data_IF_002366869164
#
_entry.id   IF_002366869164
#
_cell.length_a   1.000
_cell.length_b   1.000
_cell.length_c   1.000
_cell.angle_alpha   90.00
_cell.angle_beta   90.00
_cell.angle_gamma   90.00
#
_symmetry.space_group_name_H-M   'P 1'
#
loop_
_entity.id
_entity.type
_entity.pdbx_description
1 polymer ?
#
# COMPACT_ATOMS: atom_id res chain seq x y z
N UNK A 1 7.36 -0.20 -0.56
CA UNK A 1 6.31 -1.59 0.00
C UNK A 1 5.25 -1.61 -0.05
N UNK A 2 3.85 -1.94 -1.14
CA UNK A 2 2.56 -1.64 -1.77
C UNK A 2 2.15 -3.32 -1.27
N UNK A 3 1.94 -3.34 -0.15
CA UNK A 3 0.76 -4.42 0.41
C UNK A 3 -0.63 -3.47 -0.01
N UNK A 4 -1.39 -4.74 -1.14
CA UNK A 4 -2.84 -4.02 -1.34
C UNK A 4 -3.35 -4.66 -0.22
N UNK A 5 -3.62 -3.79 0.95
CA UNK A 5 -4.77 -3.94 2.53
C UNK A 5 -5.89 -4.73 1.72
N UNK A 6 -6.31 -5.72 1.24
CA UNK A 6 -7.65 -6.13 1.45
C UNK A 6 -7.80 -6.68 3.11
N UNK A 7 -8.56 -5.55 4.07
CA UNK A 7 -9.53 -6.05 5.40
C UNK A 7 -10.62 -6.02 4.83
N UNK A 8 -11.54 -7.51 4.88
CA UNK A 8 -12.46 -8.17 4.95
C UNK A 8 -13.72 -6.60 5.52
N UNK A 9 -14.94 -6.75 5.19
CA UNK A 9 -15.78 -5.48 6.21
C UNK A 9 -16.47 -6.70 6.91
N UNK A 10 -16.02 -6.28 8.50
CA UNK A 10 -17.49 -7.39 9.61
C UNK A 10 -16.81 -9.18 9.56
N UNK A 11 -16.57 -9.54 10.46
CA UNK A 11 -16.88 -11.19 11.31
C UNK A 11 -18.71 -11.21 10.75
N UNK A 12 -18.71 -12.73 9.91
CA UNK A 12 -17.58 -13.83 10.68
C UNK A 12 -17.68 -14.32 9.70
N UNK A 13 -17.41 -14.09 8.33
CA UNK A 13 -16.71 -15.05 7.28
C UNK A 13 -14.79 -14.62 7.36
N UNK A 14 -14.76 -16.17 7.75
CA UNK A 14 -12.98 -16.26 7.96
C UNK A 14 -12.46 -16.27 6.29
N UNK A 15 -12.62 -15.09 5.83
CA UNK A 15 -11.51 -14.80 4.64
C UNK A 15 -10.04 -14.66 5.17
N UNK A 16 -9.14 -15.54 4.67
CA UNK A 16 -7.71 -15.88 4.99
C UNK A 16 -7.30 -14.38 4.50
N UNK A 17 -6.90 -13.92 5.58
CA UNK A 17 -5.66 -12.63 5.32
C UNK A 17 -4.86 -12.65 4.26
N UNK A 18 -5.00 -12.43 3.12
CA UNK A 18 -3.80 -12.15 2.06
C UNK A 18 -3.72 -10.64 1.33
N UNK A 19 -2.03 -10.79 1.14
CA UNK A 19 -1.74 -9.44 0.59
C UNK A 19 -0.75 -9.34 -0.09
N UNK A 20 -1.16 -9.75 -1.48
CA UNK A 20 -0.07 -9.95 -2.32
C UNK A 20 0.75 -9.13 -3.15
N UNK A 21 1.95 -8.84 -2.60
CA UNK A 21 3.21 -8.35 -3.42
C UNK A 21 3.20 -7.91 -4.78
N UNK A 22 2.72 -6.83 -5.25
CA UNK A 22 2.44 -6.59 -7.15
C UNK A 22 3.62 -5.95 -7.17
N UNK A 23 4.86 -5.15 -6.98
CA UNK A 23 6.15 -4.47 -7.34
C UNK A 23 6.70 -4.20 -6.31
N UNK A 24 8.44 -4.24 -6.24
CA UNK A 24 8.70 -3.73 -5.07
C UNK A 24 9.09 -1.90 -5.57
N UNK A 25 9.07 -1.20 -4.95
CA UNK A 25 9.22 0.82 -4.68
C UNK A 25 10.69 0.81 -3.76
N UNK A 26 10.80 2.05 -3.89
CA UNK A 26 11.95 2.60 -2.75
C UNK A 26 12.65 1.95 -2.59
N UNK A 27 13.87 1.36 -3.53
CA UNK A 27 14.74 0.90 -3.77
C UNK A 27 15.29 -0.86 -3.04
N UNK A 28 14.05 -1.38 -2.74
CA UNK A 28 13.96 -2.63 -2.24
C UNK A 28 13.68 -3.52 -3.69
N UNK A 29 14.49 -4.79 -3.65
CA UNK A 29 14.80 -6.13 -5.35
C UNK A 29 14.96 -7.40 -4.06
N UNK A 30 14.38 -7.69 -3.49
CA UNK A 30 14.41 -8.98 -3.28
C UNK A 30 13.78 -10.14 -4.06
N UNK A 31 14.06 -10.99 -4.55
CA UNK A 31 14.04 -12.23 -5.68
C UNK A 31 12.52 -13.48 -5.15
N UNK A 32 12.36 -13.68 -6.01
CA UNK A 32 10.45 -14.27 -5.64
C UNK A 32 9.67 -14.42 -4.88
N UNK A 33 9.67 -12.81 -4.50
CA UNK A 33 8.92 -12.18 -3.84
C UNK A 33 7.09 -11.55 -4.22
N UNK A 34 7.79 -10.63 -5.73
CA UNK A 34 6.44 -10.26 -6.35
C UNK A 34 5.83 -11.00 -6.89
N UNK A 35 4.37 -11.22 -6.55
CA UNK A 35 2.95 -12.05 -7.25
C UNK A 35 2.80 -12.67 -6.03
N UNK A 36 3.51 -13.16 -4.89
CA UNK A 36 3.18 -13.68 -3.68
C UNK A 36 2.57 -13.14 -2.42
N UNK A 37 2.06 -13.94 -1.84
CA UNK A 37 1.45 -13.36 -0.68
C UNK A 37 2.18 -13.29 0.23
N UNK A 38 2.63 -12.04 1.08
CA UNK A 38 3.57 -11.31 1.90
C UNK A 38 3.70 -12.67 3.38
N UNK A 39 2.15 -12.81 3.57
CA UNK A 39 1.16 -12.89 4.84
C UNK A 39 2.24 -14.66 4.88
N UNK A 40 1.57 -15.47 3.82
CA UNK A 40 2.06 -16.63 3.64
C UNK A 40 3.66 -17.01 3.86
N UNK A 41 4.30 -15.71 3.31
CA UNK A 41 5.50 -15.79 3.76
C UNK A 41 6.54 -15.71 4.87
N UNK A 42 5.51 -14.85 5.36
CA UNK A 42 5.44 -14.21 6.94
C UNK A 42 5.51 -15.85 8.10
N UNK A 43 4.45 -16.31 8.00
CA UNK A 43 4.30 -17.45 8.49
C UNK A 43 4.80 -18.56 8.49
N UNK A 44 5.21 -18.79 6.87
CA UNK A 44 6.26 -20.10 6.85
C UNK A 44 7.53 -19.58 7.45
N UNK A 45 7.88 -18.26 7.66
CA UNK A 45 9.37 -18.11 7.98
C UNK A 45 9.10 -17.80 9.56
N UNK A 46 7.91 -17.58 10.46
CA UNK A 46 7.59 -18.19 11.96
C UNK A 46 7.62 -19.52 12.02
N UNK A 47 7.02 -20.54 11.50
CA UNK A 47 7.44 -22.00 11.49
C UNK A 47 8.86 -22.16 11.44
N UNK A 48 9.19 -21.70 10.16
CA UNK A 48 11.05 -22.54 10.82
C UNK A 48 11.55 -21.96 11.80
N UNK A 49 11.18 -21.11 12.74
CA UNK A 49 11.97 -20.58 13.56
C UNK A 49 11.71 -21.17 14.55
N UNK A 50 10.22 -21.69 15.12
CA UNK A 50 9.77 -22.99 16.09
C UNK A 50 9.58 -22.40 17.58
N UNK A 51 10.72 -21.07 17.45
CA UNK A 51 10.77 -20.82 19.14
C UNK A 51 9.44 -19.98 19.95
N UNK A 52 8.74 -19.70 18.64
CA UNK A 52 6.95 -18.85 19.18
C UNK A 52 6.41 -19.20 17.90
N UNK A 53 4.89 -18.79 18.17
CA UNK A 53 3.68 -18.75 17.54
C UNK A 53 3.36 -17.23 17.78
N UNK A 54 2.59 -16.06 16.49
CA UNK A 54 2.53 -15.57 16.38
C UNK A 54 1.38 -15.42 15.21
N UNK A 55 0.13 -14.80 15.65
CA UNK A 55 -1.02 -14.63 14.85
C UNK A 55 -0.99 -13.31 14.10
N UNK A 56 -0.88 -13.34 12.64
CA UNK A 56 -0.79 -12.11 11.59
C UNK A 56 -2.34 -11.75 11.31
N UNK A 57 -2.78 -10.73 11.86
CA UNK A 57 -4.42 -10.20 11.89
C UNK A 57 -4.64 -8.77 10.73
N UNK A 58 -3.49 -8.54 10.39
CA UNK A 58 -3.23 -7.41 9.66
C UNK A 58 -2.32 -7.39 8.54
N UNK A 59 -2.13 -6.72 7.59
CA UNK A 59 -0.88 -6.27 6.47
C UNK A 59 -1.22 -4.69 6.38
N UNK A 60 -0.91 -3.72 6.99
CA UNK A 60 -0.92 -2.60 6.86
C UNK A 60 -0.16 -1.57 6.24
N UNK A 61 -0.78 -0.48 5.34
CA UNK A 61 0.57 0.62 4.35
C UNK A 61 0.82 1.79 5.81
N UNK A 62 1.70 1.95 5.54
CA UNK A 62 2.51 3.43 5.99
C UNK A 62 1.46 4.45 6.61
N UNK A 63 0.70 4.91 5.17
CA UNK A 63 0.46 6.14 5.05
C UNK A 63 -0.99 6.21 6.16
N UNK A 64 -1.66 4.58 5.57
CA UNK A 64 -2.74 4.22 6.69
C UNK A 64 -2.61 3.89 7.67
N UNK A 65 -1.31 3.63 8.22
CA UNK A 65 -1.14 3.58 10.00
C UNK A 65 -0.34 4.82 10.42
N UNK A 66 -0.13 6.00 9.60
CA UNK A 66 -0.32 7.05 9.98
C UNK A 66 -1.53 7.85 10.59
N UNK A 67 -2.56 7.74 9.28
CA UNK A 67 -3.94 8.29 9.76
C UNK A 67 -4.36 7.65 10.97
N UNK A 68 -4.15 6.43 11.00
CA UNK A 68 -5.01 5.43 12.19
C UNK A 68 -4.21 6.28 13.55
N UNK A 69 -3.25 6.33 13.69
CA UNK A 69 -2.50 7.43 15.13
C UNK A 69 -2.93 8.51 15.27
N UNK A 70 -3.08 8.98 14.25
CA UNK A 70 -3.45 10.73 14.12
C UNK A 70 -5.08 10.55 14.86
N UNK A 71 -5.78 9.49 13.80
CA UNK A 71 -6.80 8.68 14.16
C UNK A 71 -7.74 8.86 15.35
N UNK A 72 -6.30 8.47 16.45
CA UNK A 72 -6.51 7.71 17.25
C UNK A 72 -7.08 9.15 18.44
N UNK A 73 -6.26 10.19 18.68
CA UNK A 73 -6.29 11.35 18.90
C UNK A 73 -7.32 12.31 18.69
N UNK A 74 -8.03 12.55 17.08
CA UNK A 74 -8.59 13.07 16.30
C UNK A 74 -9.82 12.02 15.60
N UNK A 75 -10.40 11.84 15.81
CA UNK A 75 -11.60 11.14 15.08
C UNK A 75 -11.94 11.90 13.52
N UNK A 76 -11.60 13.19 13.49
CA UNK A 76 -11.87 14.26 12.16
C UNK A 76 -10.65 13.72 11.44
N UNK A 77 -9.37 13.09 11.65
CA UNK A 77 -8.52 12.58 10.92
C UNK A 77 -8.55 11.56 9.57
N UNK A 78 -8.90 12.09 8.46
CA UNK A 78 -9.77 11.43 7.36
C UNK A 78 -8.54 10.88 6.59
N UNK A 79 -7.51 11.45 6.45
CA UNK A 79 -6.21 11.83 5.34
C UNK A 79 -5.21 11.34 6.02
N UNK A 80 -4.26 10.09 5.47
CA UNK A 80 -2.69 10.40 6.31
C UNK A 80 -1.85 10.65 4.70
N UNK A 81 -1.00 11.19 4.51
CA UNK A 81 -0.05 11.74 3.90
C UNK A 81 1.44 11.47 4.59
N UNK A 82 2.24 10.89 4.23
CA UNK A 82 3.91 10.72 3.90
C UNK A 82 4.53 11.36 3.27
N UNK A 83 5.26 12.64 3.47
CA UNK A 83 6.40 13.26 2.31
C UNK A 83 7.83 12.45 3.02
N UNK A 84 8.93 12.07 2.53
CA UNK A 84 9.95 11.30 2.92
C UNK A 84 10.45 11.24 1.99
N UNK A 85 11.54 9.52 1.93
CA UNK A 85 12.20 9.60 0.83
C UNK A 85 11.13 8.67 -0.12
N UNK A 86 10.13 9.03 -0.38
CA UNK A 86 8.97 8.79 -1.33
C UNK A 86 7.91 9.63 -0.77
N UNK A 87 6.66 9.79 -1.61
CA UNK A 87 5.27 10.23 -1.56
C UNK A 87 4.22 9.51 -1.48
N UNK A 88 3.47 8.95 -0.74
CA UNK A 88 2.20 8.85 -0.53
C UNK A 88 1.03 9.37 0.22
N UNK A 89 0.01 9.13 0.01
CA UNK A 89 -1.30 9.34 0.89
C UNK A 89 -2.29 8.24 0.57
N UNK A 90 -3.22 8.40 1.69
CA UNK A 90 -4.67 7.26 1.92
C UNK A 90 -6.01 8.21 2.00
N UNK A 91 -7.04 8.06 2.12
CA UNK A 91 -7.92 8.24 3.12
C UNK A 91 -9.22 7.77 3.17
N UNK A 92 -9.78 8.17 3.60
CA UNK A 92 -11.40 7.54 4.09
C UNK A 92 -12.42 7.71 2.94
N UNK A 93 -12.99 6.74 2.24
CA UNK A 93 -13.50 6.88 1.18
C UNK A 93 -15.51 6.36 1.58
N UNK A 94 -16.06 7.06 0.83
CA UNK A 94 -17.58 5.36 0.79
C UNK A 94 -17.37 4.67 0.66
N UNK A 95 -18.00 3.45 0.52
CA UNK A 95 -18.08 1.91 -0.09
C UNK A 95 -18.60 2.43 -1.44
N UNK A 96 -19.65 2.92 -1.34
CA UNK A 96 -20.82 2.87 -2.82
C UNK A 96 -19.73 3.71 -3.84
N UNK A 97 -18.60 4.06 -3.47
CA UNK A 97 -17.36 4.65 -4.51
C UNK A 97 -16.36 3.75 -4.81
N UNK A 98 -16.35 2.39 -4.10
CA UNK A 98 -15.54 1.15 -4.27
C UNK A 98 -15.78 0.40 -5.05
N UNK A 99 -15.78 0.48 -6.25
CA UNK A 99 -16.32 -0.77 -7.67
C UNK A 99 -15.86 -1.91 -6.89
N UNK A 100 -14.46 -1.99 -6.39
CA UNK A 100 -13.74 -3.28 -6.89
C UNK A 100 -13.80 -4.16 -5.07
N UNK A 101 -14.76 -3.62 -4.03
CA UNK A 101 -15.11 -4.01 -3.12
C UNK A 101 -16.80 -4.46 -3.15
N UNK A 102 -17.15 -6.13 -2.80
CA UNK A 102 -18.32 -5.78 -2.90
C UNK A 102 -18.84 -5.19 -1.52
N UNK A 103 -20.14 -4.37 -1.56
CA UNK A 103 -21.41 -3.72 -0.41
C UNK A 103 -21.03 -2.43 -0.21
N UNK A 104 -22.25 -1.85 -0.22
CA UNK A 104 -22.10 -0.01 -0.53
C UNK A 104 -22.25 0.26 0.54
N UNK A 105 -22.61 -0.10 2.17
CA UNK A 105 -22.44 0.55 3.39
C UNK A 105 -21.30 0.45 3.78
N UNK A 106 -21.14 1.89 4.75
CA UNK A 106 -19.92 2.41 5.20
C UNK A 106 -18.90 2.88 5.02
N UNK A 107 -17.22 2.57 5.08
CA UNK A 107 -16.42 3.18 4.67
C UNK A 107 -15.05 2.54 5.00
N UNK A 108 -14.14 3.00 4.10
CA UNK A 108 -12.98 1.79 3.87
C UNK A 108 -11.91 2.92 3.46
N UNK A 109 -10.64 2.48 4.02
CA UNK A 109 -9.37 3.80 3.96
C UNK A 109 -9.10 3.13 2.39
N UNK A 110 -8.55 3.87 1.45
CA UNK A 110 -8.25 3.91 0.18
C UNK A 110 -6.58 4.52 0.15
N UNK A 111 -5.41 3.56 -0.04
CA UNK A 111 -4.32 3.49 -0.39
C UNK A 111 -4.07 3.96 -1.72
N UNK A 112 -3.58 5.13 -2.16
CA UNK A 112 -4.07 6.03 -3.30
C UNK A 112 -2.23 5.28 -4.13
N UNK A 113 -1.30 5.01 -3.54
CA UNK A 113 -0.26 4.15 -4.17
C UNK A 113 0.26 5.78 -4.86
N UNK A 114 0.00 7.09 -4.52
CA UNK A 114 -0.36 8.25 -5.87
C UNK A 114 1.30 8.59 -6.38
N UNK A 115 2.30 7.94 -5.96
CA UNK A 115 4.07 7.89 -6.40
C UNK A 115 3.51 7.26 -7.78
N UNK A 116 2.59 6.55 -8.33
CA UNK A 116 3.05 6.00 -9.95
C UNK A 116 1.70 7.44 -10.92
N UNK A 117 1.60 8.68 -10.29
CA UNK A 117 0.36 9.41 -11.34
C UNK A 117 1.38 10.21 -11.81
N UNK A 118 1.07 10.26 -13.25
CA UNK A 118 2.01 10.57 -14.23
C UNK A 118 2.98 9.66 -15.22
N UNK A 119 2.48 7.92 -14.24
CA UNK A 119 3.61 7.33 -15.18
C UNK A 119 3.04 6.79 -16.52
N UNK A 120 1.83 6.86 -16.70
CA UNK A 120 1.35 7.06 -17.95
C UNK A 120 1.29 8.00 -19.36
N UNK A 121 2.04 9.01 -18.67
CA UNK A 121 2.78 10.25 -19.47
C UNK A 121 2.04 11.30 -18.98
N UNK A 122 0.66 11.28 -18.41
CA UNK A 122 -0.67 12.38 -18.19
C UNK A 122 0.17 13.96 -17.79
N UNK A 123 1.44 13.70 -17.07
CA UNK A 123 1.95 15.09 -16.82
C UNK A 123 3.49 15.18 -17.34
N UNK A 124 3.48 14.84 -18.58
CA UNK A 124 4.59 15.04 -19.23
C UNK A 124 4.84 16.36 -20.18
N UNK A 125 3.71 17.02 -19.82
CA UNK A 125 3.49 18.84 -20.24
C UNK A 125 3.95 19.70 -19.30
N UNK A 126 4.44 19.39 -17.74
CA UNK A 126 4.80 19.98 -16.60
C UNK A 126 5.79 19.30 -16.67
N UNK A 127 6.35 17.99 -16.85
CA UNK A 127 8.13 17.61 -16.93
C UNK A 127 9.12 18.17 -17.39
N UNK A 128 9.96 18.64 -16.81
CA UNK A 128 11.51 19.76 -17.54
C UNK A 128 12.24 18.29 -18.30
N UNK A 129 13.37 18.98 -18.62
CA UNK A 129 14.40 18.15 -19.15
C UNK A 129 15.26 17.42 -17.56
N UNK A 130 15.31 17.96 -16.89
CA UNK A 130 15.66 17.80 -14.85
C UNK A 130 14.99 16.53 -15.02
N UNK A 131 14.30 16.39 -15.00
CA UNK A 131 12.98 15.26 -14.48
C UNK A 131 12.91 14.57 -15.66
N UNK A 132 13.34 14.24 -16.26
CA UNK A 132 13.69 13.20 -17.63
C UNK A 132 14.90 12.87 -17.24
N UNK A 133 15.71 13.22 -16.72
CA UNK A 133 17.48 13.10 -16.57
C UNK A 133 17.52 12.28 -15.18
N UNK A 134 16.57 12.53 -14.14
CA UNK A 134 16.80 12.06 -13.01
C UNK A 134 16.18 10.73 -12.76
N UNK A 135 15.30 11.01 -14.19
CA UNK A 135 14.60 9.37 -14.17
C UNK A 135 15.28 8.49 -14.89
N UNK A 136 15.41 8.27 -16.15
CA UNK A 136 16.67 7.78 -16.78
C UNK A 136 17.54 7.45 -15.90
N UNK A 137 18.13 8.33 -14.78
CA UNK A 137 19.54 8.08 -14.10
C UNK A 137 18.79 6.89 -12.77
N UNK A 138 17.37 6.86 -12.88
CA UNK A 138 17.33 5.97 -11.42
C UNK A 138 16.65 4.71 -11.23
N UNK A 139 16.61 3.65 -10.47
CA UNK A 139 16.84 2.63 -10.36
C UNK A 139 15.36 2.19 -11.03
N UNK A 140 14.08 2.76 -10.85
CA UNK A 140 13.33 2.49 -11.82
C UNK A 140 12.50 3.08 -13.09
N UNK A 141 13.60 3.58 -14.12
CA UNK A 141 13.22 4.07 -15.24
C UNK A 141 11.53 4.59 -15.81
N UNK A 142 11.01 5.88 -15.94
CA UNK A 142 9.71 5.87 -16.14
C UNK A 142 8.65 5.49 -14.70
N UNK A 143 8.72 5.39 -13.87
CA UNK A 143 8.20 4.86 -12.96
C UNK A 143 8.26 5.65 -11.50
N UNK A 144 7.85 6.26 -10.99
CA UNK A 144 7.76 7.04 -9.53
C UNK A 144 8.73 8.04 -9.11
N UNK A 145 8.47 8.97 -10.87
CA UNK A 145 9.50 10.59 -10.26
C UNK A 145 9.09 11.12 -9.46
#
# INVERSE_FOLDING_TARGET
MSPVLVSPPSPPLAVPLQSILVTWTKGFKCSSVEGRDVVSLLRKSIKKRGDFDIDIVAVVNDTVGTMMTCGYDDQNCEVGLIVGTGTNACYMEEMRHIDLVEGDEGRMCINMEWGAFGDDGVLNDIRTEFDREIDMGSLNPGKQL
#
